data_IF_855570246825
#
_entry.id   IF_855570246825
#
_cell.length_a   1.000
_cell.length_b   1.000
_cell.length_c   1.000
_cell.angle_alpha   90.00
_cell.angle_beta   90.00
_cell.angle_gamma   90.00
#
_symmetry.space_group_name_H-M   'P 1'
#
loop_
_entity.id
_entity.type
_entity.pdbx_description
1 polymer ?
#
# COMPACT_ATOMS: atom_id res chain seq x y z
N UNK A 1 18.46 -11.39 14.07
CA UNK A 1 18.62 -9.85 13.32
C UNK A 1 19.43 -9.45 13.35
N UNK A 2 19.97 -8.09 12.95
CA UNK A 2 21.09 -7.16 13.28
C UNK A 2 20.24 -5.68 13.45
N UNK A 3 20.72 -5.16 14.60
CA UNK A 3 20.37 -3.63 15.32
C UNK A 3 21.60 -2.73 15.01
N UNK A 4 21.16 -1.26 14.46
CA UNK A 4 21.59 -0.44 13.88
C UNK A 4 20.81 0.78 15.00
N UNK A 5 21.80 1.39 15.84
CA UNK A 5 21.81 2.42 16.50
C UNK A 5 21.99 3.85 16.30
N UNK A 6 21.67 4.94 15.30
CA UNK A 6 22.41 5.96 14.92
C UNK A 6 23.25 5.91 13.74
N UNK A 7 23.06 4.24 13.26
CA UNK A 7 24.29 3.90 11.78
C UNK A 7 24.42 5.03 10.76
N UNK A 8 25.75 5.05 10.26
CA UNK A 8 25.37 5.26 8.99
C UNK A 8 26.72 4.65 8.08
N UNK A 9 25.68 4.06 7.05
CA UNK A 9 26.29 3.41 6.30
C UNK A 9 25.75 2.53 5.58
N UNK A 10 26.06 1.31 4.52
CA UNK A 10 24.91 0.36 3.72
C UNK A 10 25.12 -1.00 4.18
N UNK A 11 24.54 -2.02 3.85
CA UNK A 11 24.12 -3.08 4.00
C UNK A 11 23.79 -3.87 2.98
N UNK A 12 24.71 -5.08 2.30
CA UNK A 12 24.33 -5.42 1.24
C UNK A 12 24.95 -6.92 1.47
N UNK A 13 24.16 -7.63 0.41
CA UNK A 13 24.61 -9.00 -0.57
C UNK A 13 24.61 -9.57 1.31
N UNK A 14 23.18 -10.08 2.16
CA UNK A 14 23.02 -10.77 3.41
C UNK A 14 22.20 -11.22 2.91
N UNK A 15 22.02 -12.63 3.17
CA UNK A 15 21.02 -13.71 3.71
C UNK A 15 20.84 -13.93 5.03
N UNK A 16 19.43 -13.19 5.12
CA UNK A 16 18.91 -13.50 6.60
C UNK A 16 17.68 -14.49 6.48
N UNK A 17 17.76 -16.14 7.33
CA UNK A 17 17.18 -17.01 6.93
C UNK A 17 16.72 -17.18 8.80
N UNK A 18 15.32 -16.80 8.78
CA UNK A 18 14.62 -17.16 10.15
C UNK A 18 14.89 -18.91 10.17
N UNK A 19 15.39 -19.21 11.59
CA UNK A 19 15.33 -20.88 11.77
C UNK A 19 13.78 -21.07 12.54
N UNK A 20 13.39 -20.00 13.25
CA UNK A 20 12.42 -20.10 14.41
C UNK A 20 11.80 -19.21 14.60
N UNK A 21 10.22 -19.26 14.55
CA UNK A 21 9.14 -18.03 14.09
C UNK A 21 9.21 -17.29 15.78
N UNK A 22 9.36 -16.05 15.93
CA UNK A 22 9.11 -15.13 17.21
C UNK A 22 8.31 -14.34 16.59
N UNK A 23 7.42 -13.72 17.43
CA UNK A 23 6.57 -12.39 17.04
C UNK A 23 7.73 -11.30 16.71
N UNK A 24 8.60 -11.54 16.90
CA UNK A 24 9.64 -10.09 17.14
C UNK A 24 11.10 -10.58 16.37
N UNK A 25 10.78 -11.51 15.81
CA UNK A 25 11.89 -11.71 14.57
C UNK A 25 12.23 -10.34 13.63
N UNK A 26 12.86 -9.96 13.41
CA UNK A 26 13.53 -8.63 12.36
C UNK A 26 14.55 -8.87 11.43
N UNK A 27 14.75 -8.45 10.56
CA UNK A 27 15.62 -9.02 10.17
C UNK A 27 16.95 -7.57 9.99
N UNK A 28 16.39 -6.59 9.83
CA UNK A 28 16.92 -5.41 10.35
C UNK A 28 16.33 -4.33 10.98
N UNK A 29 16.89 -4.07 12.03
CA UNK A 29 15.89 -2.73 13.08
C UNK A 29 17.21 -1.68 12.70
N UNK A 30 16.14 -0.71 12.39
CA UNK A 30 17.31 0.79 12.44
C UNK A 30 16.30 1.71 13.20
N UNK A 31 16.74 2.57 13.86
CA UNK A 31 16.30 3.36 15.00
C UNK A 31 17.20 4.32 15.46
N UNK A 32 16.69 5.67 16.25
CA UNK A 32 17.35 6.76 16.46
C UNK A 32 17.31 7.85 15.40
N UNK A 33 18.81 8.47 15.13
CA UNK A 33 19.24 9.28 13.94
C UNK A 33 20.21 8.54 12.73
N UNK A 34 19.69 6.71 12.44
CA UNK A 34 20.33 6.26 11.27
C UNK A 34 20.07 6.15 10.23
N UNK A 35 21.33 6.64 9.68
CA UNK A 35 21.13 6.33 7.74
C UNK A 35 21.65 5.82 7.41
N UNK A 36 20.79 4.93 6.73
CA UNK A 36 21.20 3.18 6.09
C UNK A 36 21.23 3.13 4.65
N UNK A 37 21.90 2.62 3.85
CA UNK A 37 21.37 2.21 2.50
C UNK A 37 21.46 0.43 2.95
N UNK A 38 20.08 0.01 2.14
CA UNK A 38 20.02 -1.77 2.63
C UNK A 38 19.56 -2.13 1.23
N UNK A 39 20.29 -2.55 0.55
CA UNK A 39 20.81 -3.24 -1.07
C UNK A 39 20.80 -5.05 -1.11
N UNK A 40 20.03 -5.08 -2.05
CA UNK A 40 20.42 -6.61 -2.55
C UNK A 40 20.90 -7.62 -1.38
N UNK A 41 19.93 -7.56 -0.45
CA UNK A 41 19.25 -8.55 0.59
C UNK A 41 18.66 -9.26 0.74
N UNK A 42 18.60 -10.84 0.68
CA UNK A 42 17.64 -12.03 1.46
C UNK A 42 17.28 -12.22 2.02
N UNK A 43 15.77 -11.93 2.84
CA UNK A 43 14.95 -11.91 4.21
C UNK A 43 14.04 -13.16 3.60
N UNK A 44 14.17 -14.15 4.92
CA UNK A 44 13.22 -15.51 4.46
C UNK A 44 13.00 -15.73 6.14
N UNK A 45 11.61 -16.16 6.53
CA UNK A 45 10.97 -16.78 7.40
C UNK A 45 11.39 -15.68 8.62
N UNK A 46 11.59 -14.98 8.41
CA UNK A 46 11.16 -13.50 9.33
C UNK A 46 9.96 -12.92 9.29
N UNK A 47 9.70 -12.46 10.33
CA UNK A 47 8.28 -11.44 10.70
C UNK A 47 8.15 -10.41 9.94
N UNK A 48 9.15 -9.43 10.21
CA UNK A 48 9.37 -8.27 9.62
C UNK A 48 11.12 -8.62 8.70
N UNK A 49 11.33 -7.82 7.32
CA UNK A 49 12.39 -7.84 6.80
C UNK A 49 13.14 -6.67 7.34
N UNK A 50 13.00 -5.29 6.90
CA UNK A 50 13.43 -4.37 7.62
C UNK A 50 12.42 -3.60 8.64
N UNK A 51 12.61 -3.36 9.66
CA UNK A 51 12.07 -2.44 10.58
C UNK A 51 12.78 -1.05 10.98
N UNK A 52 12.13 0.39 10.86
CA UNK A 52 13.19 1.40 10.98
C UNK A 52 12.38 2.41 11.74
N UNK A 53 12.81 2.99 12.75
CA UNK A 53 11.82 4.10 13.55
C UNK A 53 12.76 5.37 13.98
N UNK A 54 12.47 6.46 13.38
CA UNK A 54 13.41 7.72 13.36
C UNK A 54 14.56 7.97 12.21
N UNK A 55 14.12 7.51 11.65
CA UNK A 55 15.68 7.35 10.52
C UNK A 55 15.13 7.62 8.90
N UNK A 56 16.67 7.74 8.29
CA UNK A 56 16.51 7.99 7.39
C UNK A 56 16.93 6.79 6.19
N UNK A 57 16.30 6.06 5.46
CA UNK A 57 16.79 5.17 4.76
C UNK A 57 16.52 4.88 3.06
N UNK A 58 17.42 4.18 2.62
CA UNK A 58 17.50 3.65 1.34
C UNK A 58 17.35 2.16 1.08
N UNK A 59 15.86 1.95 1.01
CA UNK A 59 16.05 0.25 0.60
C UNK A 59 15.67 -0.18 -0.89
N UNK A 60 16.91 -0.59 -1.45
CA UNK A 60 16.54 -1.07 -2.98
C UNK A 60 17.10 -2.55 -3.25
N UNK A 61 16.21 -2.70 -4.45
CA UNK A 61 16.75 -4.43 -5.01
C UNK A 61 16.63 -5.55 -4.20
N UNK A 62 16.06 -5.39 -2.79
CA UNK A 62 15.83 -6.74 -1.56
C UNK A 62 15.21 -7.80 -2.32
N UNK A 63 15.19 -9.27 -1.79
CA UNK A 63 13.92 -9.81 -1.86
C UNK A 63 13.75 -10.20 -0.34
N UNK A 64 12.38 -10.49 -0.19
CA UNK A 64 11.94 -10.78 1.68
C UNK A 64 10.73 -11.71 1.41
N UNK A 65 10.66 -13.10 1.55
CA UNK A 65 9.87 -14.23 1.78
C UNK A 65 9.28 -13.75 2.89
N UNK A 66 8.25 -13.08 3.34
CA UNK A 66 7.90 -13.18 4.56
C UNK A 66 6.52 -14.31 5.14
N UNK A 67 6.65 -14.97 6.37
CA UNK A 67 5.85 -15.85 6.79
C UNK A 67 4.60 -15.53 6.36
N UNK A 68 3.74 -16.24 6.26
CA UNK A 68 1.52 -16.37 6.57
C UNK A 68 1.11 -16.90 7.80
N UNK A 69 1.90 -17.17 8.49
CA UNK A 69 1.79 -17.54 9.66
C UNK A 69 1.56 -16.84 10.97
N UNK A 70 0.58 -17.43 11.89
CA UNK A 70 0.36 -16.61 13.02
C UNK A 70 1.35 -15.76 14.02
N UNK A 71 1.01 -14.95 15.02
CA UNK A 71 0.07 -14.10 14.47
C UNK A 71 0.27 -13.15 12.96
N UNK A 72 -0.19 -13.55 11.93
CA UNK A 72 -0.16 -12.91 10.59
C UNK A 72 -0.01 -11.32 11.03
N UNK A 73 -1.03 -10.61 11.78
CA UNK A 73 -0.90 -9.01 12.07
C UNK A 73 0.27 -8.43 12.12
N UNK A 74 1.57 -9.44 13.05
CA UNK A 74 3.11 -8.85 13.23
C UNK A 74 3.77 -8.77 11.35
N UNK A 75 3.30 -9.63 10.65
CA UNK A 75 4.14 -10.10 9.29
C UNK A 75 4.10 -8.50 8.60
N UNK A 76 5.01 -8.34 8.25
CA UNK A 76 5.69 -6.87 7.38
C UNK A 76 7.13 -7.26 6.56
N UNK A 77 7.07 -6.58 5.07
CA UNK A 77 8.38 -7.01 4.75
C UNK A 77 9.06 -5.41 4.79
N UNK A 78 8.76 -4.47 4.96
CA UNK A 78 9.18 -2.91 5.17
C UNK A 78 8.51 -2.39 6.28
N UNK A 79 8.63 -2.15 7.49
CA UNK A 79 7.81 -1.18 8.74
C UNK A 79 8.61 0.00 8.90
N UNK A 80 7.92 0.96 8.40
CA UNK A 80 8.65 2.44 8.87
C UNK A 80 7.77 2.86 9.70
N UNK A 81 8.42 4.07 10.86
CA UNK A 81 7.89 4.75 11.61
C UNK A 81 8.82 6.21 11.49
N UNK A 82 7.50 7.00 12.08
CA UNK A 82 8.50 8.25 11.76
C UNK A 82 9.52 8.87 10.76
N UNK A 83 9.21 8.08 9.68
CA UNK A 83 10.64 8.84 9.18
C UNK A 83 11.34 10.01 8.87
N UNK A 84 12.54 10.43 8.58
CA UNK A 84 13.03 11.46 8.14
C UNK A 84 13.21 11.92 6.72
N UNK A 85 13.55 11.00 6.51
CA UNK A 85 13.37 10.41 4.73
C UNK A 85 13.46 9.26 4.11
N UNK A 86 12.66 9.05 3.20
CA UNK A 86 12.23 7.33 2.87
C UNK A 86 12.47 6.88 1.25
N UNK A 87 13.27 6.19 0.94
CA UNK A 87 13.54 5.58 -0.56
C UNK A 87 13.20 4.33 -0.51
N UNK A 88 12.58 3.95 -1.10
CA UNK A 88 11.49 2.30 -1.54
C UNK A 88 11.89 1.90 -2.65
N UNK A 89 12.56 1.12 -3.31
CA UNK A 89 12.59 0.86 -4.63
C UNK A 89 12.97 -0.79 -5.38
N UNK A 90 12.39 -1.03 -6.18
CA UNK A 90 12.83 -2.07 -6.73
C UNK A 90 12.95 -3.64 -5.74
N UNK A 91 12.25 -3.73 -4.72
CA UNK A 91 12.23 -4.26 -3.78
C UNK A 91 11.29 -5.71 -4.28
N UNK A 92 11.06 -7.13 -4.20
CA UNK A 92 10.29 -7.95 -4.53
C UNK A 92 10.19 -8.62 -3.29
N UNK A 93 8.69 -8.70 -2.38
CA UNK A 93 8.21 -8.70 -1.18
C UNK A 93 6.95 -10.04 -1.52
N UNK A 94 7.16 -10.98 -0.80
CA UNK A 94 6.15 -12.25 -0.85
C UNK A 94 5.60 -12.16 0.22
N UNK A 95 4.36 -11.81 0.68
CA UNK A 95 3.31 -12.63 1.72
C UNK A 95 3.53 -11.27 2.73
N UNK A 96 3.40 -11.64 3.94
CA UNK A 96 3.10 -10.76 4.83
C UNK A 96 1.99 -9.99 5.04
N UNK A 97 1.71 -9.68 6.29
CA UNK A 97 0.01 -8.79 6.49
C UNK A 97 0.09 -7.55 5.66
N UNK A 98 1.47 -6.65 5.79
CA UNK A 98 1.62 -5.55 5.30
C UNK A 98 2.65 -5.94 4.29
N UNK A 99 2.97 -5.64 2.54
CA UNK A 99 4.11 -5.66 2.22
C UNK A 99 4.98 -4.28 2.73
N UNK A 100 4.63 -3.15 2.19
CA UNK A 100 5.56 -1.93 2.72
C UNK A 100 4.59 -1.10 3.85
N UNK A 101 4.88 -0.63 4.82
CA UNK A 101 4.38 0.28 6.17
C UNK A 101 5.08 1.48 6.02
N UNK A 102 4.56 2.59 6.21
CA UNK A 102 5.18 4.09 6.58
C UNK A 102 3.77 4.77 7.20
N UNK A 103 4.35 5.07 8.59
CA UNK A 103 3.65 5.90 9.19
C UNK A 103 4.43 7.26 10.00
N UNK A 104 3.91 7.76 10.27
CA UNK A 104 4.13 9.31 11.11
C UNK A 104 4.98 10.12 10.44
N UNK A 105 4.97 10.03 8.83
CA UNK A 105 6.03 11.13 8.61
C UNK A 105 5.57 12.32 8.17
N UNK A 106 6.11 12.90 7.89
CA UNK A 106 6.54 14.35 7.75
C UNK A 106 6.91 15.34 6.28
N UNK A 107 7.31 14.22 5.29
CA UNK A 107 8.14 14.62 4.40
C UNK A 107 9.53 13.87 3.55
N UNK A 108 8.93 13.63 2.26
CA UNK A 108 10.50 13.02 1.31
C UNK A 108 10.03 11.12 1.83
N UNK A 109 8.69 10.51 1.33
CA UNK A 109 8.62 9.08 1.14
C UNK A 109 8.47 8.80 -0.07
N UNK A 110 9.24 8.12 -0.96
CA UNK A 110 9.48 7.50 -2.47
C UNK A 110 9.53 5.81 -2.35
N UNK A 111 7.77 5.12 -2.91
CA UNK A 111 8.18 4.13 -2.62
C UNK A 111 7.60 4.05 -4.66
N UNK A 112 8.93 3.13 -4.88
CA UNK A 112 8.40 2.97 -6.36
C UNK A 112 8.85 1.71 -7.08
N UNK A 113 8.19 1.14 -8.01
CA UNK A 113 9.30 0.13 -9.11
C UNK A 113 9.19 -0.96 -7.63
N UNK A 114 8.34 -1.20 -6.50
CA UNK A 114 8.18 -2.40 -6.07
C UNK A 114 7.43 -3.98 -6.84
N UNK A 115 7.60 -4.74 -6.68
CA UNK A 115 7.22 -5.76 -6.92
C UNK A 115 6.28 -6.61 -5.35
N UNK A 116 5.15 -6.67 -5.15
CA UNK A 116 4.24 -6.90 -4.17
C UNK A 116 3.59 -8.19 -4.21
N UNK A 117 3.77 -9.96 -3.42
CA UNK A 117 3.10 -10.61 -4.54
C UNK A 117 2.19 -11.26 -3.00
N UNK A 118 0.90 -11.10 -2.78
CA UNK A 118 0.39 -11.67 -1.74
C UNK A 118 -0.55 -12.49 -1.51
N UNK A 119 -0.41 -13.40 -0.99
CA UNK A 119 -1.14 -14.80 -0.70
C UNK A 119 -1.72 -15.11 0.48
N UNK A 120 -2.35 -13.77 1.23
CA UNK A 120 -3.30 -13.74 2.54
C UNK A 120 -4.83 -14.66 2.59
N UNK A 121 -4.70 -15.09 3.21
CA UNK A 121 -6.16 -15.65 3.68
C UNK A 121 -7.20 -15.12 5.00
N UNK A 122 -6.45 -13.58 5.30
CA UNK A 122 -7.52 -13.65 6.44
C UNK A 122 -7.09 -12.02 7.05
N UNK A 123 -8.15 -11.21 7.31
CA UNK A 123 -7.72 -9.70 8.04
C UNK A 123 -7.68 -8.48 7.26
N UNK A 124 -7.75 -7.52 7.39
CA UNK A 124 -7.29 -6.24 6.93
C UNK A 124 -5.95 -5.73 6.75
N UNK A 125 -5.47 -7.03 5.06
CA UNK A 125 -3.74 -6.28 5.05
C UNK A 125 -3.68 -5.50 3.89
N UNK A 126 -3.01 -5.05 3.74
CA UNK A 126 -2.69 -3.94 2.70
C UNK A 126 -1.25 -4.21 1.59
N UNK A 127 -0.97 -3.97 0.40
CA UNK A 127 -0.01 -4.14 -0.35
C UNK A 127 1.03 -3.05 0.21
N UNK A 128 0.71 -2.05 0.34
CA UNK A 128 1.17 -0.21 0.57
C UNK A 128 0.41 0.09 1.66
N UNK A 129 0.94 0.32 2.85
CA UNK A 129 -0.10 1.16 3.55
C UNK A 129 0.81 2.39 4.15
N UNK A 130 -0.30 3.57 4.23
CA UNK A 130 0.66 4.52 4.87
C UNK A 130 -0.30 5.64 5.31
N UNK A 131 0.29 6.15 6.67
CA UNK A 131 -0.73 6.32 7.84
C UNK A 131 0.12 7.78 8.36
N UNK A 132 -0.96 8.76 8.63
CA UNK A 132 -0.39 9.56 9.41
C UNK A 132 0.86 10.24 8.44
N UNK A 133 0.58 10.25 7.03
CA UNK A 133 1.78 10.94 6.26
C UNK A 133 0.92 12.45 5.80
N UNK A 134 1.99 13.22 6.44
CA UNK A 134 1.29 14.91 6.05
C UNK A 134 2.74 15.31 4.79
N UNK A 135 2.43 15.34 3.89
CA UNK A 135 3.55 16.54 3.09
C UNK A 135 3.57 17.87 2.78
N UNK A 136 4.74 18.03 2.19
CA UNK A 136 4.76 19.56 1.93
C UNK A 136 4.93 19.78 0.23
N UNK A 137 4.13 20.18 -0.57
CA UNK A 137 4.26 19.91 -1.90
C UNK A 137 4.37 18.96 -2.86
N UNK A 138 3.47 17.82 -2.40
CA UNK A 138 3.36 16.72 -3.15
C UNK A 138 4.69 16.07 -3.39
N UNK A 139 5.78 15.99 -2.38
CA UNK A 139 6.93 15.22 -2.24
C UNK A 139 6.70 13.86 -1.87
N UNK A 140 5.75 13.82 -0.98
CA UNK A 140 5.39 12.29 -1.03
C UNK A 140 4.75 11.16 -2.35
N UNK A 141 5.92 10.44 -2.83
CA UNK A 141 5.82 9.94 -4.07
C UNK A 141 5.07 8.07 -3.95
N UNK A 142 4.03 8.01 -4.47
CA UNK A 142 4.00 6.00 -4.80
C UNK A 142 3.65 6.04 -6.08
N UNK A 143 4.49 4.98 -6.94
CA UNK A 143 4.27 5.11 -8.04
C UNK A 143 5.10 3.89 -8.23
N UNK A 144 4.82 3.49 -9.82
CA UNK A 144 5.19 2.35 -10.68
C UNK A 144 5.35 0.99 -9.75
N UNK A 145 4.65 0.88 -8.96
CA UNK A 145 4.36 -0.03 -8.29
C UNK A 145 3.90 -1.28 -8.78
N UNK A 146 3.85 -3.00 -8.79
CA UNK A 146 3.19 -4.00 -8.79
C UNK A 146 2.61 -4.43 -7.86
N UNK A 147 1.30 -4.82 -7.67
CA UNK A 147 1.01 -5.11 -6.59
C UNK A 147 -0.03 -6.61 -6.98
N UNK A 148 0.55 -7.68 -6.86
CA UNK A 148 -0.88 -8.89 -7.15
C UNK A 148 -1.12 -9.23 -5.84
N UNK A 149 -2.33 -9.73 -5.84
CA UNK A 149 -3.16 -10.08 -4.53
C UNK A 149 -4.25 -11.12 -4.31
N UNK A 150 -3.64 -12.44 -4.48
CA UNK A 150 -4.47 -13.58 -4.39
C UNK A 150 -4.73 -14.04 -3.16
N UNK A 151 -6.61 -14.36 -2.77
CA UNK A 151 -7.28 -14.44 -1.79
C UNK A 151 -7.25 -12.92 -0.68
N UNK A 152 -7.97 -13.34 0.58
CA UNK A 152 -7.98 -12.66 1.76
C UNK A 152 -9.44 -11.80 1.98
N UNK A 153 -9.88 -11.71 2.86
CA UNK A 153 -10.51 -11.18 3.58
C UNK A 153 -10.19 -9.46 4.06
N UNK A 154 -10.61 -8.65 2.66
CA UNK A 154 -10.37 -7.00 3.22
C UNK A 154 -8.96 -6.87 2.55
N UNK A 155 -8.69 -7.53 1.72
CA UNK A 155 -7.50 -6.79 0.88
C UNK A 155 -7.49 -5.53 0.03
N UNK A 156 -6.37 -5.07 0.13
CA UNK A 156 -6.10 -3.71 -0.07
C UNK A 156 -4.72 -3.62 -0.51
N UNK A 157 -4.81 -3.08 -2.44
CA UNK A 157 -3.66 -3.15 -2.98
C UNK A 157 -2.78 -1.97 -2.12
N UNK A 158 -3.18 -0.29 -1.51
CA UNK A 158 -2.88 1.09 -1.51
C UNK A 158 -3.66 1.37 -0.46
N UNK A 159 -3.35 1.32 1.03
CA UNK A 159 -4.23 1.80 1.72
C UNK A 159 -3.68 3.13 2.21
N UNK A 160 -4.34 4.36 2.37
CA UNK A 160 -4.39 5.27 3.13
C UNK A 160 -5.00 5.50 3.79
N UNK A 161 -4.32 6.00 4.87
CA UNK A 161 -5.58 6.95 5.97
C UNK A 161 -4.71 7.76 7.63
N UNK A 162 -5.67 9.05 6.82
CA UNK A 162 -4.93 10.79 7.27
C UNK A 162 -3.82 10.62 6.67
N UNK A 163 -3.61 10.80 5.56
CA UNK A 163 -2.98 11.16 4.12
C UNK A 163 -2.67 12.79 3.87
N UNK A 164 -1.81 13.20 3.78
CA UNK A 164 -2.26 14.94 3.07
C UNK A 164 -0.72 14.85 1.97
N UNK A 165 -1.09 15.31 1.01
CA UNK A 165 0.36 15.95 -0.26
C UNK A 165 0.64 14.66 -0.42
N UNK A 166 0.24 13.70 -1.13
CA UNK A 166 0.44 12.57 -1.80
C UNK A 166 0.32 12.86 -3.21
N UNK A 167 1.10 12.14 -3.97
CA UNK A 167 1.59 11.26 -5.33
C UNK A 167 1.36 9.89 -5.77
N UNK A 168 -0.01 9.78 -5.76
CA UNK A 168 -0.25 8.03 -6.21
C UNK A 168 0.04 7.97 -7.76
N UNK A 169 0.55 7.71 -8.01
CA UNK A 169 0.80 7.51 -9.81
C UNK A 169 0.90 5.83 -10.27
N UNK A 170 0.62 5.69 -11.18
CA UNK A 170 1.09 4.56 -12.01
C UNK A 170 1.44 3.09 -11.44
N UNK A 171 0.62 2.67 -10.58
CA UNK A 171 0.45 1.50 -9.91
C UNK A 171 -0.24 0.69 -10.32
N UNK A 172 -0.16 -0.74 -10.76
CA UNK A 172 -0.60 -1.73 -10.87
C UNK A 172 -1.47 -2.26 -9.89
N UNK A 173 -2.64 -2.83 -9.68
CA UNK A 173 -2.81 -3.21 -8.68
C UNK A 173 -4.34 -4.69 -8.92
N UNK A 174 -3.28 -6.03 -9.14
CA UNK A 174 -4.27 -7.21 -9.49
C UNK A 174 -4.31 -7.57 -8.51
N UNK A 175 -6.10 -8.19 -8.16
CA UNK A 175 -7.21 -8.60 -7.49
C UNK A 175 -6.81 -10.78 -8.15
N UNK A 176 -6.04 -11.32 -7.81
CA UNK A 176 -5.81 -12.48 -8.71
C UNK A 176 -6.92 -13.76 -7.63
N UNK A 177 -7.87 -13.29 -7.20
CA UNK A 177 -9.07 -13.64 -6.75
C UNK A 177 -9.20 -15.22 -7.24
N UNK A 178 -9.53 -16.25 -6.53
CA UNK A 178 -9.84 -17.52 -7.06
C UNK A 178 -11.44 -18.07 -6.37
N UNK A 179 -12.03 -17.81 -5.20
CA UNK A 179 -12.92 -18.04 -4.37
C UNK A 179 -13.34 -16.45 -3.89
N UNK A 180 -15.37 -16.60 -3.80
CA UNK A 180 -15.50 -15.79 -3.43
C UNK A 180 -15.58 -15.19 -1.95
N UNK A 181 -15.34 -13.62 -1.94
CA UNK A 181 -15.13 -12.87 -0.23
C UNK A 181 -16.34 -13.70 0.49
N UNK A 182 -16.53 -13.90 1.85
CA UNK A 182 -17.42 -14.19 2.62
C UNK A 182 -18.36 -12.91 3.03
N UNK A 183 -19.55 -13.35 3.22
CA UNK A 183 -20.58 -12.05 3.26
C UNK A 183 -19.77 -10.92 3.88
N UNK A 184 -20.23 -9.62 2.86
CA UNK A 184 -19.69 -8.60 4.31
C UNK A 184 -18.14 -8.11 4.25
N UNK A 185 -17.40 -8.75 3.54
CA UNK A 185 -15.84 -8.07 3.36
C UNK A 185 -16.18 -7.53 2.00
N UNK A 186 -15.44 -6.93 1.74
CA UNK A 186 -14.60 -5.96 0.38
C UNK A 186 -13.51 -5.62 0.28
N UNK A 187 -12.76 -6.33 -1.25
CA UNK A 187 -11.17 -6.04 -1.29
C UNK A 187 -11.10 -4.62 -1.73
N UNK A 188 -10.45 -3.43 -1.71
CA UNK A 188 -10.38 -2.02 -2.69
C UNK A 188 -8.93 -2.47 -3.14
N UNK A 189 -8.54 -2.07 -4.35
CA UNK A 189 -7.59 -1.47 -5.12
C UNK A 189 -6.86 -0.25 -4.60
N UNK A 190 -7.51 1.08 -4.31
CA UNK A 190 -6.83 1.87 -3.38
C UNK A 190 -7.90 2.13 -2.30
N UNK A 191 -7.51 2.53 -1.47
CA UNK A 191 -8.48 2.67 -0.16
C UNK A 191 -7.96 4.31 0.79
N UNK A 192 -8.56 5.09 0.52
CA UNK A 192 -8.37 6.04 1.44
C UNK A 192 -9.58 6.93 2.18
N UNK A 193 -8.96 6.89 3.71
CA UNK A 193 -9.72 7.49 4.79
C UNK A 193 -9.22 8.43 5.14
N UNK A 194 -10.04 10.28 5.31
CA UNK A 194 -9.09 11.14 5.06
C UNK A 194 -8.03 11.80 4.49
N UNK A 195 -8.11 11.78 3.34
CA UNK A 195 -7.22 12.02 2.39
C UNK A 195 -7.19 13.56 2.15
N UNK A 196 -6.21 14.47 1.50
CA UNK A 196 -6.50 15.36 1.62
C UNK A 196 -5.46 15.76 0.53
N UNK A 197 -5.18 16.94 -0.32
CA UNK A 197 -4.86 17.43 -1.20
C UNK A 197 -3.72 16.27 -2.27
N UNK A 198 -4.46 15.53 -2.24
CA UNK A 198 -3.54 14.45 -2.97
C UNK A 198 -4.61 14.24 -4.52
N UNK A 199 -2.97 13.73 -5.05
CA UNK A 199 -3.59 13.39 -6.62
C UNK A 199 -3.01 11.51 -6.82
N UNK A 200 -4.45 11.50 -7.31
CA UNK A 200 -4.33 9.76 -7.52
C UNK A 200 -4.67 9.58 -8.84
N UNK A 201 -3.39 9.01 -9.47
CA UNK A 201 -3.84 9.15 -11.15
C UNK A 201 -2.85 8.24 -12.20
N UNK A 202 -3.75 7.80 -13.32
CA UNK A 202 -3.34 6.87 -13.98
C UNK A 202 -2.86 5.35 -13.17
N UNK A 203 -3.73 5.42 -12.41
CA UNK A 203 -3.08 3.94 -11.56
C UNK A 203 -4.41 2.53 -12.38
N UNK A 204 -3.97 1.61 -12.25
CA UNK A 204 -4.69 0.22 -13.09
C UNK A 204 -5.01 -0.74 -12.50
N UNK A 205 -6.34 -0.68 -11.76
CA UNK A 205 -7.30 -1.67 -11.08
C UNK A 205 -7.82 -2.77 -11.54
N UNK A 206 -7.32 -4.14 -11.52
CA UNK A 206 -7.96 -5.22 -12.07
C UNK A 206 -8.61 -6.24 -11.21
N UNK A 207 -10.02 -6.36 -11.29
CA UNK A 207 -10.27 -7.68 -10.73
C UNK A 207 -10.02 -8.63 -11.18
N UNK A 208 -11.21 -9.82 -10.34
CA UNK A 208 -11.24 -10.89 -10.94
C UNK A 208 -11.52 -11.29 -12.55
N UNK A 209 -11.65 -11.79 -13.07
CA UNK A 209 -12.55 -12.04 -14.69
C UNK A 209 -13.69 -13.13 -14.61
N UNK A 210 -14.11 -13.68 -13.21
CA UNK A 210 -15.05 -14.35 -13.12
C UNK A 210 -15.84 -13.72 -12.67
N UNK A 211 -17.70 -13.15 -13.07
CA UNK A 211 -18.19 -12.41 -12.74
C UNK A 211 -18.52 -12.95 -11.06
N UNK A 212 -18.77 -13.99 -10.92
CA UNK A 212 -19.09 -14.56 -9.03
C UNK A 212 -17.57 -13.91 -8.50
N UNK A 213 -16.88 -13.29 -8.42
CA UNK A 213 -15.77 -13.13 -7.78
C UNK A 213 -15.68 -12.10 -7.72
N UNK A 214 -16.17 -11.16 -8.41
CA UNK A 214 -16.05 -9.36 -8.51
C UNK A 214 -17.40 -8.75 -7.71
N UNK A 215 -18.53 -9.49 -6.95
CA UNK A 215 -19.09 -8.78 -6.26
C UNK A 215 -18.52 -8.15 -5.51
N UNK A 216 -17.99 -7.90 -4.38
CA UNK A 216 -17.48 -7.23 -3.21
C UNK A 216 -15.56 -6.60 -3.55
N UNK A 217 -15.34 -6.40 -5.21
CA UNK A 217 -14.47 -5.72 -5.55
C UNK A 217 -14.26 -4.28 -5.90
N UNK A 218 -13.69 -3.60 -5.09
CA UNK A 218 -14.03 -2.15 -5.50
C UNK A 218 -12.52 -1.50 -5.91
N UNK A 219 -12.86 -0.91 -7.00
CA UNK A 219 -12.00 -0.13 -7.44
C UNK A 219 -10.40 1.00 -6.27
N UNK A 220 -11.30 2.47 -6.38
CA UNK A 220 -11.15 3.19 -5.62
C UNK A 220 -12.43 3.50 -4.81
N UNK A 221 -11.87 3.07 -3.32
CA UNK A 221 -12.86 4.00 -2.10
C UNK A 221 -12.22 5.03 -1.11
N UNK A 222 -13.11 6.08 -1.55
CA UNK A 222 -12.91 7.37 -0.62
C UNK A 222 -13.40 7.76 0.52
N UNK A 223 -13.19 7.96 2.03
CA UNK A 223 -13.83 7.54 2.69
C UNK A 223 -13.11 9.38 3.45
N UNK A 224 -14.32 10.97 3.78
CA UNK A 224 -13.57 12.08 4.34
C UNK A 224 -12.69 12.83 3.23
N UNK A 225 -12.96 12.51 2.05
CA UNK A 225 -11.71 12.85 1.38
C UNK A 225 -11.95 14.41 1.12
N UNK A 226 -10.57 15.48 1.13
CA UNK A 226 -10.95 16.39 0.55
C UNK A 226 -9.73 17.55 -0.23
N UNK A 227 -10.10 17.95 -1.71
CA UNK A 227 -9.31 18.48 -2.33
C UNK A 227 -8.53 17.57 -3.12
N UNK A 228 -8.70 16.34 -3.40
CA UNK A 228 -8.06 15.12 -4.35
C UNK A 228 -8.18 15.51 -5.51
N UNK A 229 -7.49 15.38 -6.96
CA UNK A 229 -7.36 14.86 -8.09
C UNK A 229 -7.88 13.46 -8.22
N UNK A 230 -8.41 12.61 -8.88
CA UNK A 230 -8.78 11.45 -9.36
C UNK A 230 -8.50 11.80 -10.67
N UNK A 231 -7.42 11.32 -11.43
CA UNK A 231 -7.46 11.56 -12.59
C UNK A 231 -6.89 10.48 -13.37
N UNK A 232 -7.56 10.17 -14.76
CA UNK A 232 -7.21 8.63 -15.83
C UNK A 232 -7.05 7.45 -15.18
N UNK A 233 -7.75 7.35 -13.69
CA UNK A 233 -7.45 6.27 -13.24
C UNK A 233 -8.67 4.96 -14.20
N UNK A 234 -8.15 3.49 -13.80
CA UNK A 234 -8.78 2.89 -14.81
C UNK A 234 -9.26 1.79 -14.07
N UNK A 235 -10.50 1.51 -14.01
CA UNK A 235 -10.43 -0.15 -12.87
C UNK A 235 -11.14 -1.15 -14.10
N UNK A 236 -10.90 -2.33 -13.95
CA UNK A 236 -11.25 -2.98 -14.85
C UNK A 236 -11.73 -4.87 -14.09
N UNK A 237 -13.08 -4.80 -14.48
CA UNK A 237 -13.32 -6.10 -13.85
C UNK A 237 -13.91 -6.23 -12.11
N UNK A 238 -14.53 -4.69 -12.03
CA UNK A 238 -14.88 -4.68 -10.57
C UNK A 238 -16.11 -4.45 -10.16
N UNK A 239 -16.93 -4.65 -9.11
CA UNK A 239 -18.32 -4.56 -8.95
C UNK A 239 -18.43 -3.10 -8.53
N UNK A 240 -17.40 -2.31 -8.14
CA UNK A 240 -17.90 -0.91 -8.23
C UNK A 240 -16.15 -0.21 -8.91
N UNK A 241 -16.37 0.44 -9.39
CA UNK A 241 -14.79 0.49 -10.18
C UNK A 241 -14.50 1.70 -8.94
N UNK A 242 -15.30 3.31 -8.79
CA UNK A 242 -15.29 4.16 -7.53
C UNK A 242 -16.42 4.32 -6.83
N UNK A 243 -15.84 4.22 -5.27
CA UNK A 243 -16.99 4.87 -4.13
C UNK A 243 -16.54 5.32 -3.14
N UNK A 244 -17.16 6.68 -2.81
CA UNK A 244 -17.08 7.76 -2.19
C UNK A 244 -18.28 7.45 -0.27
N UNK A 245 -17.84 7.56 0.14
CA UNK A 245 -18.07 7.92 1.38
C UNK A 245 -18.51 9.31 2.90
N UNK A 246 -19.21 9.79 3.13
CA UNK A 246 -18.81 11.05 3.76
C UNK A 246 -18.36 11.83 2.80
N UNK A 247 -18.00 12.98 3.52
CA UNK A 247 -17.90 14.15 2.75
C UNK A 247 -16.63 14.16 1.97
N UNK A 248 -16.20 14.56 0.79
CA UNK A 248 -15.04 14.72 -0.48
C UNK A 248 -15.44 15.78 -1.03
N UNK A 249 -15.02 17.12 0.15
CA UNK A 249 -15.32 18.61 -0.71
C UNK A 249 -14.03 18.90 -1.88
N UNK A 250 -14.59 19.66 -2.67
CA UNK A 250 -13.21 20.14 -3.37
C UNK A 250 -12.45 18.46 -3.97
N UNK A 251 -13.03 17.60 -4.28
CA UNK A 251 -12.46 16.26 -4.96
C UNK A 251 -13.08 16.21 -6.19
N UNK A 252 -12.05 16.61 -7.34
CA UNK A 252 -12.47 16.48 -8.53
C UNK A 252 -11.95 14.86 -9.52
N UNK A 253 -12.94 14.48 -9.92
CA UNK A 253 -12.83 13.21 -11.29
C UNK A 253 -12.81 13.41 -12.19
N UNK A 254 -11.41 13.29 -12.70
CA UNK A 254 -11.21 13.59 -14.48
C UNK A 254 -11.52 12.17 -15.10
N UNK A 255 -11.81 12.00 -15.87
CA UNK A 255 -11.02 11.59 -17.09
C UNK A 255 -10.69 9.69 -16.30
N UNK A 256 -11.61 9.56 -15.85
CA UNK A 256 -11.47 7.94 -14.89
C UNK A 256 -12.15 7.17 -15.66
N UNK A 257 -12.06 5.73 -16.12
CA UNK A 257 -12.37 4.52 -16.77
C UNK A 257 -12.84 3.45 -15.84
N UNK A 258 -14.20 2.74 -16.44
CA UNK A 258 -14.23 1.60 -15.75
C UNK A 258 -14.42 0.91 -16.82
N UNK A 259 -14.22 -0.32 -16.86
CA UNK A 259 -14.35 -1.23 -18.21
C UNK A 259 -15.08 -2.62 -17.03
N UNK A 260 -16.32 -3.32 -17.83
CA UNK A 260 -16.67 -4.21 -17.15
C UNK A 260 -16.81 -4.05 -15.57
N UNK A 261 -17.21 -2.83 -15.09
CA UNK A 261 -17.65 -2.70 -13.71
C UNK A 261 -18.89 -2.88 -13.45
N UNK A 262 -19.73 -3.26 -12.68
CA UNK A 262 -21.53 -3.79 -12.84
C UNK A 262 -21.94 -1.51 -12.31
N UNK A 263 -21.03 -1.24 -11.25
CA UNK A 263 -21.42 0.71 -11.56
C UNK A 263 -19.78 1.22 -10.94
N UNK A 264 -19.81 1.58 -12.27
CA UNK A 264 -18.45 2.56 -12.57
C UNK A 264 -18.46 3.52 -11.45
N UNK A 265 -18.98 4.51 -10.70
CA UNK A 265 -19.07 5.58 -10.07
C UNK A 265 -20.24 5.15 -8.71
N UNK A 266 -20.03 5.25 -7.25
CA UNK A 266 -21.21 4.94 -6.19
C UNK A 266 -20.72 6.00 -5.20
N UNK A 267 -21.98 6.88 -4.99
CA UNK A 267 -22.30 7.69 -3.80
C UNK A 267 -22.77 7.52 -2.61
N UNK A 268 -22.46 7.50 -1.44
CA UNK A 268 -22.89 7.54 -0.26
C UNK A 268 -23.62 8.15 0.16
N UNK A 269 -24.62 8.68 0.81
CA UNK A 269 -25.10 10.03 1.21
C UNK A 269 -24.61 9.41 2.77
N UNK A 270 -24.04 10.93 3.46
CA UNK A 270 -23.69 12.56 2.33
C UNK A 270 -22.36 12.90 1.58
N UNK A 271 -22.83 12.44 0.44
CA UNK A 271 -21.23 12.79 -0.03
C UNK A 271 -21.39 14.40 -0.65
N UNK A 272 -20.36 14.62 -0.61
CA UNK A 272 -20.28 16.17 -1.85
C UNK A 272 -19.02 16.20 -2.57
N UNK A 273 -19.26 16.05 -3.41
CA UNK A 273 -17.89 16.16 -4.41
C UNK A 273 -17.66 17.64 -4.99
N UNK A 274 -16.61 18.23 -5.29
CA UNK A 274 -16.44 19.23 -5.41
C UNK A 274 -16.94 19.23 -7.66
N UNK A 275 -16.16 20.58 -8.10
CA UNK A 275 -16.93 20.42 -9.39
C UNK A 275 -16.24 19.68 -10.63
N UNK A 276 -16.99 18.61 -11.25
CA UNK A 276 -16.62 17.66 -11.53
C UNK A 276 -16.23 18.42 -13.47
N UNK A 277 -15.25 17.77 -13.83
CA UNK A 277 -14.94 18.77 -14.98
C UNK A 277 -14.93 17.25 -16.26
N UNK A 278 -15.23 17.11 -17.43
CA UNK A 278 -15.30 16.32 -18.44
C UNK A 278 -14.60 16.16 -19.36
#
# INVERSE_FOLDING_TARGET
GTDFENFVGSVSKIALLGGHLDVNQTGILLYGNATCHIEQDTFRNVMKGVRSTRSSQIIVDNFMNIPTLSPIEATRGIDIDQPVSTYIAENTIFNGYLGISVSGSSAGIVIRDNDLYRSLTAGNNAGINLYRIYGVSLNNRVHDNELEITGGQRAVGISMNNVQELSLIHNTIDFLQTEPLPAGYENAGISGLDVRNSRIRSNYITGSSHYSLREDNVGIIMTNGMANDLFCNETTNMYFGQRYFGPNMVTVLRENKFYDAFRGLELFSPVSLGKQEH
#
